data_IF_854561416222
#
_entry.id   IF_854561416222
#
_cell.length_a   1.000
_cell.length_b   1.000
_cell.length_c   1.000
_cell.angle_alpha   90.00
_cell.angle_beta   90.00
_cell.angle_gamma   90.00
#
_symmetry.space_group_name_H-M   'P 1'
#
loop_
_entity.id
_entity.type
_entity.pdbx_description
1 polymer ?
#
# COMPACT_ATOMS: atom_id res chain seq x y z
N UNK A 1 23.61 -3.68 -6.36
CA UNK A 1 22.91 -3.91 -8.27
C UNK A 1 21.77 -5.09 -7.51
N UNK A 2 20.69 -4.30 -7.47
CA UNK A 2 19.47 -5.36 -7.50
C UNK A 2 19.10 -5.75 -8.34
N UNK A 3 19.02 -6.85 -8.56
CA UNK A 3 18.46 -7.74 -9.79
C UNK A 3 17.09 -8.23 -9.72
N UNK A 4 16.21 -7.15 -9.29
CA UNK A 4 15.03 -7.23 -8.86
C UNK A 4 14.03 -8.36 -10.12
N UNK A 5 13.25 -8.68 -10.44
CA UNK A 5 12.62 -9.39 -11.00
C UNK A 5 12.11 -9.21 -12.75
N UNK A 6 13.23 -8.99 -13.35
CA UNK A 6 13.11 -8.18 -14.61
C UNK A 6 11.93 -8.77 -15.90
N UNK A 7 10.65 -10.18 -15.29
CA UNK A 7 9.63 -10.20 -16.45
C UNK A 7 8.47 -10.79 -15.42
N UNK A 8 8.22 -10.14 -14.16
CA UNK A 8 7.02 -10.63 -13.37
C UNK A 8 5.68 -9.98 -14.63
N UNK A 9 5.26 -10.71 -15.54
CA UNK A 9 3.82 -10.49 -16.22
C UNK A 9 2.80 -10.64 -15.14
N UNK A 10 1.67 -10.05 -14.99
CA UNK A 10 0.28 -10.41 -14.82
C UNK A 10 -0.77 -9.22 -15.78
N UNK A 11 -1.04 -10.54 -16.23
CA UNK A 11 -1.92 -10.11 -16.97
C UNK A 11 -1.76 -9.13 -18.83
N UNK A 12 -1.34 -8.90 -18.79
CA UNK A 12 0.23 -7.98 -19.59
C UNK A 12 0.60 -6.95 -19.15
N UNK A 13 0.14 -6.44 -17.70
CA UNK A 13 1.26 -5.63 -16.85
C UNK A 13 2.60 -5.85 -16.31
N UNK A 14 3.67 -5.54 -16.11
CA UNK A 14 4.51 -5.47 -16.03
C UNK A 14 5.19 -5.10 -14.29
N UNK A 15 4.59 -6.26 -13.73
CA UNK A 15 4.78 -6.07 -12.17
C UNK A 15 6.67 -6.66 -11.57
N UNK A 16 7.16 -6.28 -12.34
CA UNK A 16 8.46 -6.92 -12.51
C UNK A 16 9.51 -5.47 -11.37
N UNK A 17 10.63 -4.96 -12.40
CA UNK A 17 11.65 -4.04 -11.88
C UNK A 17 11.39 -2.87 -12.64
N UNK A 18 10.03 -2.58 -13.15
CA UNK A 18 9.51 -1.93 -14.15
C UNK A 18 8.74 -1.01 -12.90
N UNK A 19 8.11 -2.17 -11.80
CA UNK A 19 7.01 -1.40 -10.97
C UNK A 19 7.37 -1.08 -9.24
N UNK A 20 7.13 -0.28 -8.97
CA UNK A 20 7.45 -0.44 -7.37
C UNK A 20 5.45 -0.53 -6.58
N UNK A 21 5.67 -1.28 -5.53
CA UNK A 21 4.09 -1.01 -4.88
C UNK A 21 4.39 -0.74 -3.59
N UNK A 22 3.32 -0.01 -2.75
CA UNK A 22 3.26 -0.29 -1.45
C UNK A 22 1.88 -0.57 -1.25
N UNK A 23 2.04 -1.45 -0.27
CA UNK A 23 0.76 -2.25 0.47
C UNK A 23 1.00 -2.36 2.03
N UNK A 24 -0.13 -1.59 2.71
CA UNK A 24 -0.96 -1.78 3.97
C UNK A 24 -1.81 -3.12 4.05
N UNK A 25 -1.31 -4.02 4.74
CA UNK A 25 -1.98 -4.78 5.29
C UNK A 25 -2.64 -5.20 6.73
N UNK A 26 -4.19 -5.25 6.67
CA UNK A 26 -4.72 -5.41 7.59
C UNK A 26 -5.86 -6.12 7.99
N UNK A 27 -6.83 -6.17 8.78
CA UNK A 27 -8.09 -7.11 9.03
C UNK A 27 -7.84 -8.17 10.06
N UNK A 28 -8.86 -8.40 10.63
CA UNK A 28 -8.96 -9.13 11.58
C UNK A 28 -8.59 -10.46 11.27
N UNK A 29 -8.43 -10.88 10.03
CA UNK A 29 -7.93 -12.36 10.01
C UNK A 29 -7.10 -12.54 8.52
N UNK A 30 -6.19 -13.46 7.82
CA UNK A 30 -5.49 -13.47 6.87
C UNK A 30 -6.62 -13.54 5.88
N UNK A 31 -7.57 -13.92 6.21
CA UNK A 31 -8.73 -14.29 4.91
C UNK A 31 -9.52 -13.00 5.07
N UNK A 32 -9.38 -12.03 5.58
CA UNK A 32 -10.16 -11.23 5.66
C UNK A 32 -9.14 -9.79 5.36
N UNK A 33 -8.35 -9.68 4.44
CA UNK A 33 -7.39 -8.94 4.25
C UNK A 33 -7.92 -7.57 3.64
N UNK A 34 -7.82 -6.49 4.09
CA UNK A 34 -8.55 -5.33 3.48
C UNK A 34 -7.33 -4.61 2.65
N UNK A 35 -6.34 -5.06 1.91
CA UNK A 35 -5.20 -4.48 1.35
C UNK A 35 -5.37 -3.54 0.15
N UNK A 36 -6.47 -4.29 -0.34
CA UNK A 36 -6.85 -4.06 -1.97
C UNK A 36 -7.11 -2.21 -1.37
N UNK A 37 -7.72 -1.80 -0.51
CA UNK A 37 -7.85 -0.43 -0.19
C UNK A 37 -7.15 0.34 -0.05
N UNK A 38 -5.83 -0.48 0.47
CA UNK A 38 -4.74 0.50 0.59
C UNK A 38 -3.36 0.23 0.18
N UNK A 39 -3.54 -0.28 -1.57
CA UNK A 39 -2.32 -0.87 -2.19
C UNK A 39 -2.40 0.66 -3.22
N UNK A 40 -0.91 0.61 -3.43
CA UNK A 40 -0.85 1.77 -4.48
C UNK A 40 0.44 1.04 -5.35
N UNK A 41 0.19 1.73 -7.02
CA UNK A 41 1.58 1.02 -7.64
C UNK A 41 2.08 2.18 -8.22
N UNK A 42 3.35 2.36 -8.78
CA UNK A 42 4.08 3.27 -9.70
C UNK A 42 4.52 2.66 -10.62
N UNK A 43 4.43 2.61 -12.14
CA UNK A 43 5.04 2.38 -13.21
C UNK A 43 6.11 2.98 -13.40
N UNK A 44 7.33 3.17 -13.79
CA UNK A 44 8.64 3.76 -14.27
C UNK A 44 8.30 4.01 -16.12
N UNK A 45 8.40 5.11 -16.48
CA UNK A 45 7.59 5.33 -17.81
C UNK A 45 9.09 5.34 -18.88
N UNK A 46 10.00 4.73 -18.26
CA UNK A 46 11.36 4.93 -19.03
C UNK A 46 12.71 4.12 -18.38
N UNK A 47 13.80 3.64 -18.24
CA UNK A 47 14.15 2.79 -17.50
C UNK A 47 13.65 1.72 -16.61
N UNK A 48 14.37 1.67 -14.91
CA UNK A 48 13.60 0.74 -14.30
C UNK A 48 13.83 1.17 -12.49
N UNK A 49 13.48 0.45 -12.18
CA UNK A 49 13.47 1.18 -10.46
C UNK A 49 15.04 0.62 -10.04
N UNK A 50 15.92 -0.54 -10.64
CA UNK A 50 17.03 -0.73 -10.71
C UNK A 50 18.21 -0.15 -10.71
N UNK A 51 18.22 1.39 -11.90
CA UNK A 51 18.64 1.94 -12.56
C UNK A 51 19.45 3.00 -11.92
N UNK A 52 18.83 2.97 -10.38
CA UNK A 52 19.91 4.14 -9.32
C UNK A 52 19.22 3.56 -7.25
N UNK A 53 19.31 4.91 -7.34
CA UNK A 53 19.07 4.84 -6.05
C UNK A 53 17.83 5.98 -5.87
N UNK A 54 16.56 5.41 -5.15
CA UNK A 54 15.41 6.02 -5.05
C UNK A 54 15.10 6.01 -3.49
N UNK A 55 14.25 7.53 -3.49
CA UNK A 55 13.54 8.10 -2.04
C UNK A 55 11.98 7.49 -2.29
N UNK A 56 11.85 6.07 -0.66
CA UNK A 56 10.58 6.12 -0.45
C UNK A 56 10.71 6.68 0.79
N UNK A 57 9.36 7.09 1.08
CA UNK A 57 9.08 7.94 1.96
C UNK A 57 7.70 7.22 2.99
N UNK A 58 7.26 7.27 4.02
CA UNK A 58 6.23 6.87 4.91
C UNK A 58 5.81 8.05 5.68
N UNK A 59 4.35 8.40 5.16
CA UNK A 59 4.30 9.42 6.60
C UNK A 59 3.07 8.79 7.08
N UNK A 60 3.03 9.11 8.37
CA UNK A 60 2.44 7.73 9.35
C UNK A 60 1.81 8.93 10.61
N UNK A 61 0.86 9.77 10.14
CA UNK A 61 -0.23 10.65 11.15
C UNK A 61 -1.34 10.13 11.47
N UNK A 62 -1.68 10.59 12.88
CA UNK A 62 -2.99 10.64 13.36
C UNK A 62 -4.40 10.08 12.24
N UNK A 63 -4.50 10.93 11.25
CA UNK A 63 -5.33 11.35 10.18
C UNK A 63 -4.78 11.07 8.92
N UNK A 64 -3.82 10.15 8.71
CA UNK A 64 -3.70 9.85 7.72
C UNK A 64 -2.23 8.76 7.41
N UNK A 65 -2.13 7.92 7.10
CA UNK A 65 -0.83 7.53 6.31
C UNK A 65 -0.99 7.42 4.23
N UNK A 66 0.53 8.00 3.99
CA UNK A 66 0.85 8.49 2.78
C UNK A 66 2.04 8.16 2.42
N UNK A 67 2.14 7.29 1.45
CA UNK A 67 3.72 6.82 0.96
C UNK A 67 3.89 7.43 -0.48
N UNK A 68 5.14 8.06 -0.44
CA UNK A 68 5.84 8.60 -1.90
C UNK A 68 7.01 7.91 -2.04
N UNK A 69 6.91 8.02 -3.64
CA UNK A 69 8.52 7.38 -4.34
C UNK A 69 9.13 8.74 -4.62
N UNK A 70 10.10 8.49 -4.90
CA UNK A 70 10.97 10.10 -5.76
C UNK A 70 9.91 10.76 -4.97
N UNK A 71 9.21 11.62 -3.81
CA UNK A 71 8.50 12.44 -3.81
C UNK A 71 6.89 12.38 -4.66
N UNK A 72 6.42 11.42 -5.72
CA UNK A 72 5.64 10.93 -6.03
C UNK A 72 4.57 10.16 -5.44
N UNK A 73 3.70 10.46 -5.02
CA UNK A 73 2.57 9.56 -3.71
C UNK A 73 1.80 8.66 -4.64
N UNK A 74 2.28 7.58 -4.62
CA UNK A 74 1.66 6.37 -4.59
C UNK A 74 0.73 5.68 -3.48
N UNK A 75 0.18 5.88 -2.77
CA UNK A 75 -0.42 5.40 -1.78
C UNK A 75 -1.05 6.81 -0.95
N UNK A 76 -2.10 6.77 -0.44
CA UNK A 76 -2.78 7.42 0.22
C UNK A 76 -4.07 6.80 1.14
N UNK A 77 -3.49 7.03 2.73
CA UNK A 77 -5.17 6.12 3.00
C UNK A 77 -5.66 7.18 4.48
N UNK A 78 -6.60 8.07 4.37
CA UNK A 78 -7.61 9.18 5.36
C UNK A 78 -7.75 8.19 6.48
N UNK A 79 -7.30 8.44 8.04
CA UNK A 79 -8.15 7.66 8.90
C UNK A 79 -9.62 7.73 8.34
N UNK A 80 -10.04 6.50 8.37
CA UNK A 80 -11.52 5.98 8.41
C UNK A 80 -12.45 6.73 10.03
N UNK A 81 -13.49 7.60 9.04
CA UNK A 81 -14.09 7.81 10.87
C UNK A 81 -14.84 7.09 11.46
N UNK A 82 -14.72 6.37 11.28
CA UNK A 82 -15.86 4.63 11.48
C UNK A 82 -14.89 3.78 12.22
N UNK A 83 -13.24 3.93 11.42
CA UNK A 83 -11.99 3.00 11.81
C UNK A 83 -12.39 2.11 10.94
N UNK A 84 -10.74 1.31 10.95
CA UNK A 84 -10.52 0.44 9.57
C UNK A 84 -11.54 -0.83 9.33
N UNK A 85 -11.87 -1.27 10.86
CA UNK A 85 -13.23 -2.18 10.68
C UNK A 85 -13.83 -2.29 9.80
N UNK A 86 -14.47 -0.86 10.34
CA UNK A 86 -16.26 -0.54 9.29
C UNK A 86 -15.55 -0.18 8.05
N UNK A 87 -14.21 0.41 7.45
CA UNK A 87 -14.14 1.00 6.18
C UNK A 87 -13.61 -0.52 5.42
N UNK A 88 -12.93 -1.39 5.80
CA UNK A 88 -12.99 -2.59 5.60
C UNK A 88 -14.30 -3.68 4.92
N UNK A 89 -15.36 -3.30 5.92
CA UNK A 89 -16.81 -3.90 5.08
C UNK A 89 -16.77 -5.03 6.33
N UNK A 90 -16.08 -5.41 7.09
CA UNK A 90 -16.06 -7.05 7.97
C UNK A 90 -17.37 -7.43 8.62
N UNK A 91 -17.53 -8.28 8.82
CA UNK A 91 -18.84 -8.54 9.31
C UNK A 91 -17.82 -9.19 10.67
N UNK A 92 -19.38 -9.44 11.73
CA UNK A 92 -18.85 -9.74 13.18
C UNK A 92 -18.81 -8.88 14.44
N UNK A 93 -18.23 -9.32 15.19
CA UNK A 93 -17.42 -8.58 16.07
C UNK A 93 -16.13 -7.64 15.89
N UNK A 94 -16.41 -6.45 16.27
CA UNK A 94 -15.32 -5.76 15.69
C UNK A 94 -14.17 -6.11 17.07
N UNK A 95 -13.19 -6.61 16.54
CA UNK A 95 -12.06 -7.17 17.33
C UNK A 95 -11.21 -5.76 18.38
N UNK A 96 -11.54 -4.87 17.52
CA UNK A 96 -10.89 -3.40 17.62
C UNK A 96 -11.61 -2.14 18.37
N UNK A 97 -13.31 -2.89 18.84
CA UNK A 97 -14.18 -1.47 19.14
C UNK A 97 -13.37 -0.70 20.29
N UNK A 98 -12.42 -1.20 21.36
CA UNK A 98 -12.01 -0.26 22.26
C UNK A 98 -11.05 0.14 21.69
N UNK A 99 -9.77 0.05 20.75
CA UNK A 99 -9.25 1.00 19.84
C UNK A 99 -9.31 2.14 19.69
N UNK A 100 -8.30 2.85 19.41
CA UNK A 100 -8.11 4.43 18.72
C UNK A 100 -8.50 4.20 17.33
N UNK A 101 -8.85 4.99 16.72
CA UNK A 101 -9.20 5.36 15.12
C UNK A 101 -8.08 5.74 14.29
N UNK A 102 -6.57 5.69 14.97
CA UNK A 102 -5.97 6.52 13.72
C UNK A 102 -5.27 5.58 13.00
N UNK A 103 -4.70 6.03 11.99
CA UNK A 103 -3.92 5.39 10.77
C UNK A 103 -2.91 4.81 11.78
#
# INVERSE_FOLDING_TARGET
EARCNSKVNCGGNDHGIGEVASTLHWGPSSGQNGFMKTHGELDKHGGDWADGFHIYKLEWYADHIRVTVDGQQIMYVGTPGNGFYSYGGFGGGNVWASGGRNA
#
